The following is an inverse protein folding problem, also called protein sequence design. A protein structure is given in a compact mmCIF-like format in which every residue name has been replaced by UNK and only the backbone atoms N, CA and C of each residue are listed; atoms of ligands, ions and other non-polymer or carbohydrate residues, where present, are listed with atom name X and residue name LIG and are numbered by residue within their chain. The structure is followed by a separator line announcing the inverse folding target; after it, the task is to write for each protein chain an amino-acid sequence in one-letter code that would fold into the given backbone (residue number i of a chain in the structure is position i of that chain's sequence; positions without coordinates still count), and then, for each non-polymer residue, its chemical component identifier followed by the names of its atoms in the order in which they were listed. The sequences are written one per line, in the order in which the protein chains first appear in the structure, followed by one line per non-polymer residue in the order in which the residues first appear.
data_IF_376184330606
#
_entry.id   IF_376184330606
#
_cell.length_a   1.000
_cell.length_b   1.000
_cell.length_c   1.000
_cell.angle_alpha   90.00
_cell.angle_beta   90.00
_cell.angle_gamma   90.00
#
_symmetry.space_group_name_H-M   'P 1'
#
loop_
_entity.id
_entity.type
_entity.pdbx_description
1 polymer ?
#
# COMPACT_ATOMS: atom_id res chain seq x y z
N UNK A 1 29.75 0.52 16.42
CA UNK A 1 31.04 1.88 16.17
C UNK A 1 31.47 2.20 14.90
N UNK A 2 31.58 1.05 14.03
CA UNK A 2 31.82 1.63 12.66
C UNK A 2 31.14 2.83 12.17
N UNK A 3 29.74 2.66 12.13
CA UNK A 3 29.15 3.79 11.39
C UNK A 3 28.92 4.98 12.09
N UNK A 4 29.05 4.74 13.14
CA UNK A 4 29.07 6.17 14.53
C UNK A 4 30.62 6.94 13.74
N UNK A 5 32.16 6.03 13.36
CA UNK A 5 32.22 6.75 12.79
C UNK A 5 33.13 7.54 11.69
N UNK A 6 32.65 6.10 10.68
CA UNK A 6 32.22 6.20 9.49
C UNK A 6 30.88 6.50 8.65
N UNK A 7 30.88 7.43 7.34
CA UNK A 7 29.43 8.51 6.92
C UNK A 7 28.90 6.62 6.80
N UNK A 8 27.23 6.82 6.59
CA UNK A 8 26.70 5.72 6.48
C UNK A 8 26.39 5.75 4.81
N UNK A 9 26.73 4.51 4.29
CA UNK A 9 26.18 4.24 2.81
C UNK A 9 24.38 4.64 2.19
N UNK A 10 24.12 5.21 1.52
CA UNK A 10 22.71 5.07 1.42
C UNK A 10 22.34 4.35 0.38
N UNK A 11 21.79 3.84 0.22
CA UNK A 11 21.62 3.16 -1.02
C UNK A 11 19.72 3.21 -0.99
N UNK A 12 19.19 3.02 -2.47
CA UNK A 12 18.09 3.49 -3.18
C UNK A 12 17.13 1.80 -2.28
N UNK A 13 15.70 1.91 -2.45
CA UNK A 13 15.30 1.01 -2.48
C UNK A 13 13.83 0.97 -2.71
N UNK A 14 14.37 1.92 -4.08
CA UNK A 14 12.93 2.18 -5.32
C UNK A 14 12.03 0.99 -5.65
N UNK A 15 13.35 0.18 -6.11
CA UNK A 15 13.31 -1.36 -7.52
C UNK A 15 12.71 -2.01 -6.49
N UNK A 16 12.08 -1.74 -5.07
CA UNK A 16 11.40 -2.69 -4.42
C UNK A 16 9.94 -2.62 -4.82
N UNK A 17 9.11 -2.66 -3.25
CA UNK A 17 7.87 -2.66 -3.39
C UNK A 17 7.42 -1.05 -4.10
N UNK A 18 8.25 -0.13 -3.66
CA UNK A 18 7.63 1.49 -3.74
C UNK A 18 7.87 2.20 -5.31
N UNK A 19 8.41 0.66 -5.88
CA UNK A 19 8.31 1.26 -8.14
C UNK A 19 6.96 1.15 -8.33
N UNK A 20 5.97 -0.12 -7.79
CA UNK A 20 4.59 -0.10 -8.59
C UNK A 20 3.83 1.02 -8.09
N UNK A 21 3.98 1.87 -7.17
CA UNK A 21 2.90 2.80 -6.29
C UNK A 21 3.62 4.18 -7.62
N UNK A 22 4.89 4.59 -7.49
CA UNK A 22 5.47 5.55 -8.42
C UNK A 22 4.61 5.38 -9.46
N UNK A 23 4.99 4.32 -10.36
CA UNK A 23 5.09 4.02 -11.97
C UNK A 23 3.35 4.05 -12.38
N UNK A 24 2.38 3.70 -11.34
CA UNK A 24 0.83 3.74 -10.99
C UNK A 24 0.93 5.85 -11.36
N UNK A 25 1.05 6.21 -10.12
CA UNK A 25 1.21 7.73 -9.81
C UNK A 25 1.64 8.36 -11.02
N UNK A 26 2.29 8.16 -11.72
CA UNK A 26 2.88 8.65 -12.70
C UNK A 26 2.56 8.35 -14.25
N UNK A 27 1.61 7.14 -14.30
CA UNK A 27 0.97 6.64 -15.24
C UNK A 27 -0.44 7.27 -15.50
N UNK A 28 -1.41 7.57 -14.64
CA UNK A 28 -1.92 8.14 -13.60
C UNK A 28 -2.18 9.85 -14.35
N UNK A 29 -1.19 10.18 -13.95
CA UNK A 29 -0.67 11.62 -14.28
C UNK A 29 -0.27 11.95 -16.21
N UNK A 30 -0.13 10.47 -16.73
CA UNK A 30 0.36 10.32 -17.97
C UNK A 30 1.93 11.29 -18.24
N UNK A 31 2.61 11.11 -17.34
CA UNK A 31 4.39 10.96 -17.42
C UNK A 31 4.21 10.01 -18.02
N UNK A 32 4.45 9.16 -17.92
CA UNK A 32 4.58 7.81 -18.44
C UNK A 32 3.79 7.28 -19.70
N UNK A 33 3.33 7.21 -20.86
CA UNK A 33 2.45 7.15 -21.99
C UNK A 33 2.79 5.23 -22.42
N UNK A 34 4.23 5.11 -22.38
CA UNK A 34 4.53 3.55 -22.74
C UNK A 34 5.95 3.15 -22.32
N UNK A 35 6.06 1.95 -22.47
CA UNK A 35 6.95 1.42 -21.98
C UNK A 35 8.58 2.07 -22.01
N UNK A 36 8.68 2.23 -23.21
CA UNK A 36 9.86 3.54 -22.77
C UNK A 36 10.24 4.49 -22.20
N UNK A 37 8.93 5.36 -21.69
CA UNK A 37 8.57 7.04 -21.06
C UNK A 37 9.24 5.80 -19.31
N UNK A 38 9.21 4.24 -19.14
CA UNK A 38 9.09 3.94 -18.00
C UNK A 38 10.25 3.80 -17.30
N UNK A 39 11.07 3.49 -18.75
CA UNK A 39 12.47 2.92 -18.42
C UNK A 39 13.32 4.43 -17.88
N UNK A 40 12.85 5.78 -19.21
CA UNK A 40 13.72 6.63 -19.39
C UNK A 40 13.03 7.46 -17.85
N UNK A 41 12.34 7.54 -17.07
CA UNK A 41 12.26 7.91 -15.96
C UNK A 41 12.91 6.96 -14.92
N UNK A 42 13.22 5.80 -14.70
CA UNK A 42 14.16 5.17 -13.94
C UNK A 42 15.64 5.31 -14.00
N UNK A 43 15.82 6.37 -15.32
CA UNK A 43 17.68 6.65 -15.29
C UNK A 43 17.62 8.07 -14.53
N UNK A 44 16.40 8.66 -14.39
CA UNK A 44 16.09 9.85 -14.35
C UNK A 44 16.42 9.87 -12.05
N UNK A 45 16.45 7.92 -11.80
CA UNK A 45 16.46 8.30 -10.26
C UNK A 45 17.61 8.16 -9.78
N UNK A 46 17.64 8.51 -8.39
CA UNK A 46 18.89 7.86 -7.28
C UNK A 46 19.36 6.86 -7.25
N UNK A 47 18.26 5.72 -8.26
CA UNK A 47 18.41 4.07 -7.86
C UNK A 47 19.41 3.56 -9.07
N UNK A 48 18.81 4.54 -10.48
CA UNK A 48 19.88 4.26 -11.42
C UNK A 48 21.21 4.50 -11.05
N UNK A 49 22.00 5.76 -10.71
CA UNK A 49 23.36 6.02 -10.49
C UNK A 49 23.76 5.43 -9.09
N UNK A 50 22.91 4.43 -8.60
CA UNK A 50 23.90 3.57 -7.08
C UNK A 50 23.48 1.70 -8.01
N UNK A 51 22.95 1.57 -9.03
CA UNK A 51 23.11 0.74 -9.38
C UNK A 51 24.24 0.47 -10.16
N UNK A 52 24.67 1.96 -10.75
CA UNK A 52 26.38 1.41 -11.21
C UNK A 52 27.71 1.55 -10.23
N UNK A 53 27.26 1.31 -8.80
CA UNK A 53 28.41 2.05 -7.79
C UNK A 53 28.12 0.79 -7.01
N UNK A 54 26.95 0.28 -6.83
CA UNK A 54 26.75 -1.07 -6.10
C UNK A 54 25.79 -2.02 -6.26
N UNK A 55 26.14 -2.25 -7.45
CA UNK A 55 25.92 -3.35 -8.36
C UNK A 55 25.33 -4.75 -7.83
N UNK A 56 25.57 -5.41 -6.49
CA UNK A 56 25.77 -6.73 -6.03
C UNK A 56 24.46 -6.21 -5.24
N UNK A 57 24.14 -5.04 -4.93
CA UNK A 57 22.96 -4.82 -3.83
C UNK A 57 21.51 -5.06 -4.31
N UNK A 58 21.72 -4.87 -5.78
CA UNK A 58 20.58 -4.57 -6.66
C UNK A 58 20.70 -5.83 -7.30
N UNK A 59 21.21 -6.81 -7.02
CA UNK A 59 21.43 -8.50 -7.68
C UNK A 59 21.81 -8.24 -8.90
N UNK A 60 22.41 -6.91 -9.37
CA UNK A 60 23.11 -7.01 -10.85
C UNK A 60 24.79 -7.64 -10.52
N UNK A 61 25.13 -8.49 -11.66
CA UNK A 61 26.38 -8.98 -11.61
C UNK A 61 27.32 -8.37 -12.76
N UNK A 62 27.16 -6.98 -13.63
CA UNK A 62 27.29 -6.52 -14.28
C UNK A 62 27.18 -5.34 -14.15
N UNK A 63 28.36 -4.23 -14.81
CA UNK A 63 27.96 -2.71 -14.72
C UNK A 63 27.81 -2.32 -16.26
N UNK A 64 28.14 -2.80 -17.07
CA UNK A 64 28.18 -2.70 -18.41
C UNK A 64 26.95 -2.06 -19.20
N UNK A 65 26.82 -1.40 -20.01
CA UNK A 65 25.31 -0.82 -19.86
C UNK A 65 24.39 -1.86 -20.68
N UNK A 66 24.78 -2.91 -21.05
CA UNK A 66 24.12 -3.33 -21.53
C UNK A 66 23.26 -4.13 -20.71
N UNK A 67 24.00 -4.83 -19.26
CA UNK A 67 23.10 -5.38 -18.69
C UNK A 67 22.36 -4.98 -17.78
N UNK A 68 22.74 -3.72 -17.53
CA UNK A 68 22.15 -1.91 -16.99
C UNK A 68 20.61 -1.95 -17.94
N UNK A 69 20.61 -2.37 -18.96
CA UNK A 69 19.40 -1.90 -19.91
C UNK A 69 18.59 -2.81 -19.51
N UNK A 70 19.16 -4.39 -19.96
CA UNK A 70 18.39 -5.68 -20.08
C UNK A 70 17.62 -6.00 -17.78
N UNK A 71 18.66 -5.54 -16.99
CA UNK A 71 17.82 -5.25 -15.89
C UNK A 71 16.59 -4.10 -15.47
N UNK A 72 17.06 -2.62 -16.05
CA UNK A 72 15.98 -1.95 -16.06
C UNK A 72 14.63 -2.71 -17.04
N UNK A 73 14.71 -3.17 -18.15
CA UNK A 73 13.95 -3.81 -18.69
C UNK A 73 13.33 -4.64 -18.03
N UNK A 74 13.85 -5.64 -17.60
CA UNK A 74 13.07 -6.94 -16.96
C UNK A 74 12.44 -5.99 -15.95
N UNK A 75 12.90 -5.13 -14.73
CA UNK A 75 11.76 -4.40 -13.88
C UNK A 75 10.81 -3.53 -14.04
N UNK A 76 10.89 -2.95 -15.68
CA UNK A 76 9.67 -2.21 -16.26
C UNK A 76 8.71 -3.41 -16.65
N UNK A 77 9.08 -4.38 -17.37
CA UNK A 77 8.28 -5.88 -17.84
C UNK A 77 7.68 -5.95 -16.19
N UNK A 78 8.17 -6.32 -15.35
CA UNK A 78 7.64 -7.38 -14.06
C UNK A 78 7.15 -6.34 -13.28
N UNK A 79 7.29 -5.09 -13.32
CA UNK A 79 6.24 -4.09 -12.43
C UNK A 79 4.96 -3.94 -13.17
N UNK A 80 5.32 -3.45 -14.57
CA UNK A 80 3.89 -3.31 -15.17
C UNK A 80 2.95 -4.63 -15.52
N UNK A 81 3.92 -5.69 -15.81
CA UNK A 81 2.81 -6.98 -15.31
C UNK A 81 2.19 -7.74 -14.20
N UNK A 82 3.23 -7.02 -13.59
CA UNK A 82 1.81 -7.13 -11.62
C UNK A 82 0.96 -6.32 -11.68
N UNK A 83 1.45 -4.68 -12.13
CA UNK A 83 0.06 -3.70 -12.63
C UNK A 83 -0.93 -4.04 -12.97
N UNK A 84 -0.59 -4.83 -14.13
CA UNK A 84 -1.80 -5.25 -15.13
C UNK A 84 -2.53 -6.72 -14.68
N UNK A 85 -1.63 -7.34 -13.68
CA UNK A 85 -3.10 -8.28 -12.83
C UNK A 85 -3.62 -7.82 -11.60
N UNK A 86 -3.25 -6.61 -11.19
CA UNK A 86 -4.31 -6.31 -10.54
C UNK A 86 -4.66 -5.27 -10.67
N UNK A 87 -4.97 -4.94 -12.04
CA UNK A 87 -6.08 -4.50 -12.94
C UNK A 87 -5.77 -2.74 -12.47
N UNK A 88 -4.68 -2.59 -12.30
CA UNK A 88 -4.45 -0.84 -11.99
C UNK A 88 -4.23 -0.39 -14.10
N UNK A 89 -3.75 -0.86 -14.47
CA UNK A 89 -2.90 -0.64 -15.62
C UNK A 89 -3.93 -1.42 -17.08
N UNK A 90 -4.23 -1.35 -18.04
CA UNK A 90 -3.96 -1.87 -19.11
C UNK A 90 -2.98 -1.24 -20.07
N UNK A 91 -1.97 -2.70 -20.71
CA UNK A 91 -1.21 -2.28 -21.72
C UNK A 91 -2.08 -2.43 -23.63
N UNK A 92 -1.44 -1.44 -23.81
CA UNK A 92 -2.49 -1.25 -25.46
C UNK A 92 -1.18 -1.37 -26.77
N UNK A 93 -1.57 -1.91 -27.67
CA UNK A 93 -0.10 -2.57 -28.68
C UNK A 93 0.75 -3.00 -28.27
N UNK A 94 0.66 -4.05 -26.83
CA UNK A 94 2.12 -4.37 -26.17
C UNK A 94 3.21 -3.16 -25.78
N UNK A 95 2.60 -2.09 -26.23
CA UNK A 95 4.15 -0.98 -25.73
C UNK A 95 3.20 0.23 -25.31
N UNK A 96 1.96 0.69 -25.27
CA UNK A 96 1.07 1.99 -24.72
C UNK A 96 0.71 1.87 -23.48
N UNK A 97 0.46 2.33 -22.61
CA UNK A 97 0.00 2.17 -21.12
C UNK A 97 -1.03 3.32 -20.66
N UNK A 98 -1.74 2.20 -20.38
CA UNK A 98 -2.72 3.41 -19.43
C UNK A 98 -3.45 3.31 -18.07
N UNK A 99 -3.67 4.27 -17.50
CA UNK A 99 -4.19 3.75 -16.40
C UNK A 99 -5.74 3.38 -16.00
N UNK A 100 -5.91 2.45 -15.68
CA UNK A 100 -7.59 1.91 -15.43
C UNK A 100 -8.21 2.53 -13.69
N UNK A 101 -9.64 2.88 -13.87
CA UNK A 101 -10.20 2.91 -12.74
C UNK A 101 -9.83 2.74 -11.60
N UNK A 102 -9.18 1.84 -11.17
CA UNK A 102 -8.60 1.27 -9.85
C UNK A 102 -7.34 1.96 -10.12
N UNK A 103 -6.40 1.84 -11.06
CA UNK A 103 -5.43 2.83 -10.82
C UNK A 103 -5.51 4.36 -10.68
N UNK A 104 -6.54 5.00 -10.93
CA UNK A 104 -6.70 6.15 -11.05
C UNK A 104 -7.00 6.62 -9.05
N UNK A 105 -7.95 5.63 -8.69
CA UNK A 105 -7.59 5.46 -7.66
C UNK A 105 -7.15 5.56 -6.38
N UNK A 106 -5.97 4.79 -6.85
CA UNK A 106 -4.88 4.41 -5.85
C UNK A 106 -3.98 5.54 -6.12
N UNK A 107 -3.87 6.39 -7.33
CA UNK A 107 -2.88 7.54 -7.74
C UNK A 107 -3.49 8.57 -6.99
N UNK A 108 -4.85 9.20 -7.13
CA UNK A 108 -5.88 10.03 -6.28
C UNK A 108 -6.19 9.96 -4.71
N UNK A 109 -5.90 8.81 -4.34
CA UNK A 109 -5.89 9.14 -2.93
C UNK A 109 -4.20 8.54 -2.22
N UNK A 110 -3.57 8.53 -2.93
CA UNK A 110 -2.28 8.22 -2.45
C UNK A 110 -1.77 6.94 -1.75
N UNK A 111 -2.45 5.80 -2.07
CA UNK A 111 -2.88 4.23 -1.39
C UNK A 111 -1.88 3.53 -1.99
N UNK A 112 -1.58 2.25 -1.60
CA UNK A 112 -0.98 1.06 -1.96
C UNK A 112 -1.93 0.66 -3.25
N UNK A 113 -0.91 -0.23 -3.98
CA UNK A 113 -2.07 -1.01 -5.46
C UNK A 113 -2.08 -2.20 -4.74
N UNK A 114 -1.39 -2.56 -3.47
CA UNK A 114 -1.60 -4.09 -2.96
C UNK A 114 -2.89 -3.96 -1.89
N UNK A 115 -3.33 -2.80 -1.38
CA UNK A 115 -4.49 -2.54 -0.82
C UNK A 115 -5.77 -2.78 -1.52
N UNK A 116 -5.14 -1.94 -2.78
CA UNK A 116 -6.51 -2.08 -3.73
C UNK A 116 -7.20 -3.32 -4.51
N UNK A 117 -6.10 -4.26 -4.72
CA UNK A 117 -6.06 -5.27 -4.80
C UNK A 117 -6.90 -6.59 -3.20
N UNK A 118 -6.23 -5.58 -2.43
CA UNK A 118 -6.77 -6.54 -1.49
C UNK A 118 -8.61 -6.38 -1.11
N UNK A 119 -9.15 -4.36 -1.89
CA UNK A 119 -10.41 -4.27 -1.82
C UNK A 119 -10.77 -4.79 -2.91
N UNK A 120 -10.08 -4.78 -3.78
CA UNK A 120 -10.81 -6.04 -5.11
C UNK A 120 -11.20 -7.33 -4.91
N UNK A 121 -10.19 -8.37 -3.75
CA UNK A 121 -10.61 -9.64 -3.88
C UNK A 121 -11.38 -9.55 -2.27
N UNK A 122 -11.45 -8.78 -1.98
CA UNK A 122 -12.00 -9.03 -0.56
C UNK A 122 -13.82 -8.41 -0.27
N UNK A 123 -14.16 -7.44 -1.01
CA UNK A 123 -15.14 -6.76 -1.17
C UNK A 123 -16.22 -7.29 -2.24
N UNK A 124 -17.63 -6.95 -1.72
CA UNK A 124 -18.63 -7.87 -2.24
C UNK A 124 -20.16 -7.12 -2.03
N UNK A 125 -21.00 -7.16 -2.93
CA UNK A 125 -22.06 -6.51 -2.94
C UNK A 125 -23.12 -6.73 -1.58
N UNK A 126 -22.78 -8.01 -1.11
CA UNK A 126 -23.04 -8.46 0.26
C UNK A 126 -21.78 -8.19 1.45
N UNK A 127 -21.03 -7.17 1.08
CA UNK A 127 -20.66 -6.94 2.58
C UNK A 127 -21.35 -5.66 3.30
N UNK A 128 -20.90 -5.91 4.59
CA UNK A 128 -21.53 -5.10 5.65
C UNK A 128 -20.49 -4.64 6.26
N UNK A 129 -21.30 -3.61 7.34
CA UNK A 129 -19.80 -3.04 8.09
C UNK A 129 -19.49 -3.54 8.50
N UNK A 130 -19.19 -4.94 9.41
CA UNK A 130 -18.50 -5.39 10.35
C UNK A 130 -17.40 -5.89 8.68
N UNK A 131 -17.75 -6.69 7.86
CA UNK A 131 -16.89 -6.71 6.68
C UNK A 131 -16.12 -5.60 6.34
N UNK A 132 -16.45 -4.16 6.35
CA UNK A 132 -15.54 -3.24 5.68
C UNK A 132 -14.89 -3.13 6.27
N UNK A 133 -14.94 -2.58 7.94
CA UNK A 133 -14.00 -3.10 8.67
C UNK A 133 -12.84 -3.63 8.96
N UNK A 134 -12.94 -4.75 8.82
CA UNK A 134 -11.90 -5.89 8.63
C UNK A 134 -11.42 -5.45 7.37
N UNK A 135 -11.69 -5.25 6.29
CA UNK A 135 -11.22 -5.08 5.36
C UNK A 135 -9.95 -3.76 5.44
N UNK A 136 -10.95 -2.63 5.38
CA UNK A 136 -10.22 -1.48 6.17
C UNK A 136 -8.96 -1.60 6.61
N UNK A 137 -9.27 -2.17 7.92
CA UNK A 137 -8.03 -2.68 8.91
C UNK A 137 -7.03 -3.31 8.42
N UNK A 138 -7.52 -4.36 7.30
CA UNK A 138 -6.41 -5.25 6.43
C UNK A 138 -5.41 -4.44 5.49
N UNK A 139 -5.66 -3.26 4.98
CA UNK A 139 -4.84 -2.26 4.12
C UNK A 139 -3.47 -1.94 4.22
N UNK A 140 -2.44 -2.45 3.42
CA UNK A 140 -1.24 -2.35 3.72
C UNK A 140 -0.46 -1.47 4.33
N UNK A 141 -1.05 -0.32 4.28
CA UNK A 141 -0.62 1.41 4.92
C UNK A 141 -0.61 1.01 6.67
N UNK A 142 -1.44 0.06 6.99
CA UNK A 142 -1.32 -0.31 8.50
C UNK A 142 -0.16 -1.45 8.91
N UNK A 143 0.49 -1.92 8.00
CA UNK A 143 1.29 -2.97 8.18
C UNK A 143 2.45 -1.97 9.14
N UNK A 144 2.76 -1.37 8.81
CA UNK A 144 4.01 -0.18 9.54
C UNK A 144 3.20 0.64 11.20
N UNK A 145 2.23 -0.04 11.59
CA UNK A 145 1.77 0.53 13.31
C UNK A 145 2.50 -0.52 13.91
N UNK A 146 3.32 0.17 15.21
CA UNK A 146 4.06 -0.54 15.29
C UNK A 146 3.47 -1.41 16.79
N UNK A 147 4.05 -2.70 17.20
CA UNK A 147 3.29 -3.64 17.96
C UNK A 147 4.65 -3.77 18.71
N UNK A 148 3.96 -3.43 20.25
CA UNK A 148 5.12 -2.91 21.12
C UNK A 148 4.49 -4.72 22.40
N UNK A 149 6.13 -4.53 23.04
CA UNK A 149 6.12 -5.74 23.73
C UNK A 149 5.12 -5.81 25.36
N UNK A 150 4.24 -7.24 25.40
CA UNK A 150 3.20 -6.93 26.03
C UNK A 150 1.65 -6.38 26.22
N UNK A 151 2.37 -5.77 24.82
CA UNK A 151 0.76 -5.27 24.08
C UNK A 151 -0.73 -5.83 24.30
N UNK A 152 -0.39 -7.18 24.32
CA UNK A 152 -1.74 -7.92 23.82
C UNK A 152 -2.84 -8.21 25.07
N UNK A 153 -2.02 -8.15 26.17
CA UNK A 153 -3.20 -8.00 27.44
C UNK A 153 -3.61 -6.51 27.41
N UNK A 154 -3.08 -5.13 27.01
CA UNK A 154 -4.20 -4.12 26.83
C UNK A 154 -4.94 -4.51 26.01
N UNK A 155 -4.64 -4.60 24.62
CA UNK A 155 -5.44 -5.26 23.75
C UNK A 155 -6.41 -5.91 23.70
N UNK A 156 -6.08 -7.26 24.67
CA UNK A 156 -7.40 -8.02 24.58
C UNK A 156 -8.80 -7.40 25.60
N UNK A 157 -8.05 -6.47 27.01
CA UNK A 157 -9.17 -5.78 27.80
C UNK A 157 -9.96 -4.41 26.67
N UNK A 158 -9.40 -4.05 25.64
CA UNK A 158 -9.95 -3.08 24.51
C UNK A 158 -11.23 -4.38 23.85
N UNK A 159 -10.15 -5.87 23.76
CA UNK A 159 -11.56 -6.30 22.94
C UNK A 159 -12.67 -6.60 23.16
N UNK A 160 -12.62 -6.95 24.90
CA UNK A 160 -13.50 -7.28 25.53
C UNK A 160 -14.77 -6.07 25.55
N UNK A 161 -14.11 -5.05 25.27
CA UNK A 161 -15.29 -4.05 25.22
C UNK A 161 -15.83 -3.43 24.08
N UNK A 162 -15.30 -4.04 22.88
CA UNK A 162 -15.85 -3.75 21.48
C UNK A 162 -16.75 -4.35 21.23
N UNK A 163 -17.87 -3.51 20.10
CA UNK A 163 -19.39 -4.36 20.38
C UNK A 163 -18.61 -5.10 18.96
N UNK A 164 -17.96 -5.63 17.94
CA UNK A 164 -17.27 -6.24 16.35
C UNK A 164 -16.42 -7.29 17.04
N UNK A 165 -16.65 -8.77 17.45
CA UNK A 165 -15.82 -9.33 17.35
C UNK A 165 -15.19 -10.33 16.28
N UNK A 166 -14.07 -10.43 16.00
CA UNK A 166 -13.27 -11.79 15.18
C UNK A 166 -13.28 -13.15 15.81
N UNK A 167 -13.58 -13.61 14.64
CA UNK A 167 -13.45 -15.27 14.49
C UNK A 167 -11.87 -16.17 14.90
N UNK A 168 -10.91 -15.12 14.14
CA UNK A 168 -9.55 -15.20 14.19
C UNK A 168 -8.83 -14.06 15.01
N UNK A 169 -8.50 -14.09 16.26
CA UNK A 169 -7.43 -12.91 16.80
C UNK A 169 -6.12 -13.16 17.14
N UNK A 170 -5.54 -11.92 16.68
CA UNK A 170 -4.09 -12.41 16.65
C UNK A 170 -3.67 -10.88 17.17
N UNK A 171 -3.43 -11.29 18.57
CA UNK A 171 -3.09 -9.63 19.22
C UNK A 171 -1.64 -8.76 18.61
N UNK A 172 -1.14 -10.08 17.79
CA UNK A 172 0.17 -9.87 17.51
C UNK A 172 0.53 -8.77 15.87
N UNK A 173 -0.55 -8.93 15.49
CA UNK A 173 -0.54 -8.45 14.39
C UNK A 173 -1.23 -6.83 14.20
N UNK A 174 -0.53 -6.69 13.10
CA UNK A 174 -0.52 -4.59 12.79
C UNK A 174 -2.13 -4.24 12.71
N UNK A 175 -2.89 -5.06 11.69
CA UNK A 175 -4.02 -5.40 11.19
C UNK A 175 -5.55 -5.89 12.02
N UNK A 176 -5.03 -6.77 13.19
CA UNK A 176 -6.03 -6.41 14.28
C UNK A 176 -5.60 -6.07 15.46
N UNK A 177 -4.73 -5.31 15.48
CA UNK A 177 -4.65 -3.80 16.42
C UNK A 177 -5.20 -2.27 15.92
N UNK A 178 -5.23 -2.29 14.74
CA UNK A 178 -5.75 -1.09 13.47
C UNK A 178 -7.31 -1.71 13.81
N UNK A 179 -8.26 -2.48 13.51
CA UNK A 179 -9.56 -3.17 13.52
C UNK A 179 -9.78 -2.91 14.96
N UNK A 180 -9.16 -2.90 16.06
CA UNK A 180 -9.58 -2.64 17.66
C UNK A 180 -9.35 -1.07 17.84
N UNK A 181 -8.21 -0.59 17.46
CA UNK A 181 -8.12 0.93 17.83
C UNK A 181 -9.17 1.99 16.96
N UNK A 182 -9.88 1.45 15.61
CA UNK A 182 -10.95 2.40 14.70
C UNK A 182 -12.30 1.84 15.57
N UNK A 183 -12.21 0.45 16.26
CA UNK A 183 -13.47 0.38 17.03
C UNK A 183 -13.84 0.84 18.86
N UNK A 184 -12.13 0.72 19.20
CA UNK A 184 -12.24 1.79 20.32
C UNK A 184 -12.77 3.24 20.01
N UNK A 185 -12.34 3.92 19.19
CA UNK A 185 -12.48 5.54 18.74
C UNK A 185 -14.71 5.61 18.69
N UNK A 186 -14.71 4.80 17.79
CA UNK A 186 -16.32 4.47 17.40
C UNK A 186 -16.86 4.03 19.06
N UNK A 187 -16.55 3.80 19.40
CA UNK A 187 -16.77 3.06 21.19
C UNK A 187 -16.64 4.46 22.20
N UNK A 188 -15.71 5.58 21.73
CA UNK A 188 -15.07 7.00 22.41
C UNK A 188 -14.90 6.06 23.94
N UNK A 189 -13.54 4.68 23.76
CA UNK A 189 -13.18 4.36 24.78
C UNK A 189 -11.56 5.43 25.43
N UNK A 190 -11.69 5.75 26.29
CA UNK A 190 -10.37 5.89 26.75
C UNK A 190 -9.39 5.20 26.72
N UNK A 191 -8.25 5.08 25.86
CA UNK A 191 -7.10 4.79 25.71
C UNK A 191 -5.81 4.92 26.41
N UNK A 192 -4.61 4.23 26.89
CA UNK A 192 -3.80 4.83 26.94
C UNK A 192 -2.86 5.44 26.33
N UNK A 193 -1.94 6.37 26.84
CA UNK A 193 -1.21 7.70 25.92
C UNK A 193 -0.47 7.09 24.50
N UNK A 194 0.01 5.48 24.27
CA UNK A 194 1.02 4.71 23.46
C UNK A 194 -0.33 4.61 22.64
N UNK A 195 -1.29 4.13 22.71
CA UNK A 195 -2.14 3.09 22.00
C UNK A 195 -3.13 4.92 21.37
N UNK A 196 -3.29 5.98 22.20
CA UNK A 196 -3.39 6.60 21.42
C UNK A 196 -3.06 7.24 20.39
N UNK A 197 -1.57 7.30 20.56
CA UNK A 197 -0.69 7.86 19.48
C UNK A 197 -0.84 7.21 18.44
N UNK A 198 -0.80 5.35 18.95
CA UNK A 198 -1.23 4.74 17.26
C UNK A 198 -2.46 5.05 16.51
N UNK A 199 -3.70 5.22 17.61
CA UNK A 199 -4.58 5.44 17.21
C UNK A 199 -5.00 7.04 15.82
N UNK A 200 -3.94 7.84 16.52
CA UNK A 200 -4.27 8.63 15.47
C UNK A 200 -3.27 8.79 13.90
N UNK A 201 -2.17 7.94 14.36
CA UNK A 201 -1.38 7.54 12.72
C UNK A 201 -2.47 6.61 12.35
N UNK A 202 -3.29 6.15 12.56
CA UNK A 202 -4.97 5.23 11.77
C UNK A 202 -5.59 6.24 11.16
N UNK A 203 -5.95 7.07 11.89
CA UNK A 203 -6.71 8.24 11.42
C UNK A 203 -5.57 9.53 10.59
N UNK A 204 -4.62 9.31 10.42
CA UNK A 204 -4.05 9.93 9.30
C UNK A 204 -4.01 9.11 8.00
N UNK A 205 -4.38 8.10 8.04
CA UNK A 205 -4.76 7.24 6.90
C UNK A 205 -5.90 6.61 6.26
N UNK A 206 -6.73 6.73 7.69
CA UNK A 206 -8.33 6.10 7.30
C UNK A 206 -9.30 6.20 6.44
N UNK A 207 -9.51 7.87 6.27
CA UNK A 207 -10.28 8.95 5.43
C UNK A 207 -9.88 8.60 4.33
N UNK A 208 -8.75 8.53 3.97
CA UNK A 208 -8.56 8.26 2.34
C UNK A 208 -9.04 7.04 1.92
N UNK A 209 -8.34 5.86 2.95
CA UNK A 209 -8.85 4.79 2.37
C UNK A 209 -10.09 3.89 2.30
N UNK A 210 -11.30 4.74 3.36
CA UNK A 210 -12.65 4.89 2.97
C UNK A 210 -13.20 5.37 2.25
N UNK A 211 -12.68 6.36 1.54
CA UNK A 211 -13.03 7.21 0.37
C UNK A 211 -12.66 6.17 -0.96
N UNK A 212 -11.43 5.59 -1.13
CA UNK A 212 -11.29 4.95 -1.74
C UNK A 212 -12.25 3.48 -1.98
N UNK A 213 -12.28 3.22 -0.49
CA UNK A 213 -12.81 1.79 -0.84
C UNK A 213 -14.46 2.00 -0.85
N UNK A 214 -15.14 3.83 -0.99
CA UNK A 214 -16.22 4.19 -1.25
C UNK A 214 -16.19 4.16 -3.01
N UNK A 215 -14.77 4.51 -3.49
CA UNK A 215 -15.09 4.38 -5.01
C UNK A 215 -14.55 3.04 -5.33
N UNK A 216 -14.20 2.29 -5.15
CA UNK A 216 -14.05 0.94 -5.39
C UNK A 216 -15.54 -0.09 -5.87
N UNK A 217 -16.48 0.74 -4.53
CA UNK A 217 -17.39 -0.14 -4.39
C UNK A 217 -18.58 0.32 -5.38
N UNK A 218 -18.33 1.99 -5.85
CA UNK A 218 -19.43 2.69 -6.71
C UNK A 218 -18.75 2.49 -8.12
N UNK A 219 -17.97 2.19 -8.03
CA UNK A 219 -16.98 1.76 -10.11
C UNK A 219 -18.16 0.11 -10.06
N UNK A 220 -18.14 -0.36 -9.12
CA UNK A 220 -19.05 -1.85 -9.20
C UNK A 220 -20.17 -1.76 -8.77
N UNK A 221 -20.74 -0.48 -9.15
CA UNK A 221 -22.47 -0.42 -8.89
C UNK A 221 -23.01 -0.85 -7.66
N UNK A 222 -22.72 -1.46 -6.66
CA UNK A 222 -22.78 -1.54 -5.68
C UNK A 222 -23.48 -0.61 -4.74
N UNK A 223 -25.18 -0.52 -4.10
CA UNK A 223 -25.30 0.29 -3.45
C UNK A 223 -24.71 0.01 -2.10
N UNK A 224 -24.01 -0.98 -1.20
CA UNK A 224 -23.49 -1.11 -0.28
C UNK A 224 -23.00 -0.01 0.12
N UNK A 225 -22.45 0.70 -0.94
CA UNK A 225 -21.09 1.80 -0.88
C UNK A 225 -21.55 3.24 0.06
N UNK A 226 -22.75 3.31 -0.05
CA UNK A 226 -23.47 4.10 0.93
C UNK A 226 -23.05 3.75 2.39
N UNK A 227 -22.89 2.45 2.59
CA UNK A 227 -22.40 1.72 4.01
C UNK A 227 -20.74 1.80 4.36
N UNK A 228 -19.67 2.62 3.34
CA UNK A 228 -18.86 2.69 3.30
C UNK A 228 -18.57 4.55 3.83
N UNK A 229 -19.93 5.24 3.25
CA UNK A 229 -20.15 6.37 3.44
C UNK A 229 -20.76 6.76 4.73
N UNK A 230 -21.54 5.57 5.41
CA UNK A 230 -21.74 6.26 6.82
C UNK A 230 -20.70 5.79 7.49
N UNK A 231 -19.41 5.13 7.44
CA UNK A 231 -18.79 5.10 8.02
C UNK A 231 -17.20 5.97 7.75
N UNK A 232 -17.09 6.61 7.22
CA UNK A 232 -16.41 7.87 6.57
C UNK A 232 -16.98 9.14 7.62
#
# INVERSE_FOLDING_TARGET
KKFLAERLPIESHLPTHLLHDYFLAEIAVKTIENKQDAMDILIWTYSYRRMTQNPNYYNLHNVSHQHLSDHLSELVETTLSDLVNSKCIAIEDEMDVSALNLGMITADYNISYVTVEVYTLSLKESTKLKGLLEVVSSSAEFENIPIRRHEDVLLRRVYDRVPVKLDQVDFEAPHFKTFLLLQAHFSRLQLPPDLAADQALVFEKVLNLLSACVDVMSSNAWLNATRAMDLS
#
